data_IF_581887766296
#
_entry.id   IF_581887766296
#
_cell.length_a   1.000
_cell.length_b   1.000
_cell.length_c   1.000
_cell.angle_alpha   90.00
_cell.angle_beta   90.00
_cell.angle_gamma   90.00
#
_symmetry.space_group_name_H-M   'P 1'
#
loop_
_entity.id
_entity.type
_entity.pdbx_description
1 polymer ?
#
# COMPACT_ATOMS: atom_id res chain seq x y z
N UNK A 1 -37.38 66.32 14.54
CA UNK A 1 -36.77 66.16 13.01
C UNK A 1 -36.02 64.77 12.49
N UNK A 2 -37.09 64.53 11.64
CA UNK A 2 -36.52 62.73 10.95
C UNK A 2 -34.94 62.36 11.08
N UNK A 3 -34.69 60.84 11.58
CA UNK A 3 -34.34 60.03 10.23
C UNK A 3 -33.20 59.05 10.64
N UNK A 4 -33.40 57.58 10.84
CA UNK A 4 -33.29 56.13 10.52
C UNK A 4 -31.30 56.22 10.86
N UNK A 5 -31.59 54.97 11.33
CA UNK A 5 -31.90 53.29 10.69
C UNK A 5 -31.54 52.21 11.58
N UNK A 6 -32.40 51.54 11.68
CA UNK A 6 -32.82 49.91 12.38
C UNK A 6 -32.46 49.52 13.52
N UNK A 7 -33.36 49.07 14.26
CA UNK A 7 -33.88 47.32 14.12
C UNK A 7 -32.82 46.23 14.66
N UNK A 8 -32.91 45.75 16.07
CA UNK A 8 -34.21 44.51 15.92
C UNK A 8 -33.74 44.03 17.32
N UNK A 9 -35.23 43.96 17.87
CA UNK A 9 -35.54 43.32 19.33
C UNK A 9 -35.40 42.02 19.49
N UNK A 10 -35.32 41.69 21.11
CA UNK A 10 -34.94 40.54 21.58
C UNK A 10 -34.88 38.96 20.84
N UNK A 11 -34.75 38.08 21.72
CA UNK A 11 -35.25 37.18 22.39
C UNK A 11 -34.32 36.09 23.30
N UNK A 12 -35.01 36.16 24.38
CA UNK A 12 -34.51 35.10 25.60
C UNK A 12 -34.19 33.65 25.08
N UNK A 13 -33.00 33.10 26.33
CA UNK A 13 -33.76 31.66 26.47
C UNK A 13 -32.36 31.27 27.32
N UNK A 14 -32.54 31.51 28.84
CA UNK A 14 -32.64 29.70 29.44
C UNK A 14 -31.10 29.65 29.95
N UNK A 15 -30.42 29.64 31.01
CA UNK A 15 -29.30 28.64 31.69
C UNK A 15 -29.58 27.34 31.66
N UNK A 16 -28.34 26.48 30.73
CA UNK A 16 -27.73 25.16 30.64
C UNK A 16 -27.05 25.11 31.46
N UNK A 17 -27.11 23.98 32.46
CA UNK A 17 -25.41 23.19 33.55
C UNK A 17 -24.59 22.87 32.67
N UNK A 18 -23.64 23.76 32.46
CA UNK A 18 -21.96 23.58 32.35
C UNK A 18 -21.17 22.29 33.40
N UNK A 19 -21.27 21.14 32.60
CA UNK A 19 -20.74 20.27 33.75
C UNK A 19 -20.15 19.73 32.84
N UNK A 20 -18.58 19.31 33.59
CA UNK A 20 -17.59 18.83 33.66
C UNK A 20 -17.00 18.57 32.18
N UNK A 21 -15.37 19.06 31.63
CA UNK A 21 -15.19 19.15 30.01
C UNK A 21 -13.74 18.69 30.30
N UNK A 22 -13.38 17.98 32.10
CA UNK A 22 -11.95 18.52 32.30
C UNK A 22 -11.06 17.76 32.97
N UNK A 23 -11.91 16.63 32.98
CA UNK A 23 -10.64 15.28 33.35
C UNK A 23 -10.27 14.52 32.07
N UNK A 24 -11.21 13.92 31.38
CA UNK A 24 -10.97 12.88 30.01
C UNK A 24 -9.57 13.42 29.44
N UNK A 25 -10.00 14.95 28.55
CA UNK A 25 -8.80 15.60 28.11
C UNK A 25 -7.65 15.89 28.96
N UNK A 26 -7.90 16.41 29.74
CA UNK A 26 -6.40 16.22 31.11
C UNK A 26 -5.83 14.88 31.00
N UNK A 27 -6.31 13.38 31.27
CA UNK A 27 -5.68 12.45 31.61
C UNK A 27 -4.84 11.82 29.85
N UNK A 28 -6.30 12.01 28.94
CA UNK A 28 -5.21 11.47 27.42
C UNK A 28 -4.25 12.44 27.46
N UNK A 29 -4.15 13.84 27.47
CA UNK A 29 -2.78 14.82 27.56
C UNK A 29 -1.49 14.11 28.39
N UNK A 30 -1.74 13.46 29.46
CA UNK A 30 -0.97 13.26 30.36
C UNK A 30 -0.84 11.95 29.75
N UNK A 31 -1.53 10.91 29.95
CA UNK A 31 -1.26 9.95 28.70
C UNK A 31 -0.37 9.61 28.04
N UNK A 32 -0.27 11.09 26.91
CA UNK A 32 0.13 11.13 25.63
C UNK A 32 1.78 11.88 26.15
N UNK A 33 1.80 12.29 26.93
CA UNK A 33 2.71 13.18 27.41
C UNK A 33 3.78 12.19 27.92
N UNK A 34 3.23 10.91 29.08
CA UNK A 34 3.62 10.19 29.53
C UNK A 34 4.41 9.10 28.63
N UNK A 35 3.88 9.16 27.56
CA UNK A 35 4.24 7.78 26.49
C UNK A 35 5.16 8.53 25.61
N UNK A 36 5.31 9.83 25.37
CA UNK A 36 6.27 10.10 24.04
C UNK A 36 7.31 10.35 25.34
N UNK A 37 7.89 10.81 26.78
CA UNK A 37 8.21 10.87 27.90
C UNK A 37 9.48 9.57 27.93
N UNK A 38 8.38 8.13 27.69
CA UNK A 38 8.79 6.77 27.85
C UNK A 38 9.45 6.88 26.50
N UNK A 39 8.74 7.02 25.32
CA UNK A 39 9.34 6.42 24.37
C UNK A 39 11.02 7.24 24.31
N UNK A 40 11.18 8.63 24.30
CA UNK A 40 12.22 9.45 24.45
C UNK A 40 13.23 8.65 25.49
N UNK A 41 12.49 8.68 27.00
CA UNK A 41 14.31 7.67 27.55
C UNK A 41 13.98 6.08 27.04
N UNK A 42 13.55 5.37 26.76
CA UNK A 42 13.77 4.10 26.16
C UNK A 42 14.79 4.53 25.28
N UNK A 43 14.84 5.00 24.07
CA UNK A 43 15.52 5.75 22.88
C UNK A 43 16.79 6.54 23.97
N UNK A 44 16.90 6.94 24.96
CA UNK A 44 18.26 7.28 25.28
C UNK A 44 18.83 6.90 26.57
N UNK A 45 18.11 5.64 26.90
CA UNK A 45 18.85 4.08 27.78
C UNK A 45 19.46 3.16 26.95
N UNK A 46 18.84 2.85 25.72
CA UNK A 46 19.51 1.99 24.89
C UNK A 46 20.99 2.91 24.40
N UNK A 47 21.16 3.89 24.14
CA UNK A 47 22.54 4.64 23.46
C UNK A 47 23.36 4.91 24.84
N UNK A 48 23.81 3.77 25.78
CA UNK A 48 24.89 3.33 26.62
C UNK A 48 25.40 1.97 26.74
N UNK A 49 25.48 1.46 24.89
CA UNK A 49 26.60 0.72 24.43
C UNK A 49 27.27 1.03 23.65
N UNK A 50 28.47 1.50 23.44
CA UNK A 50 29.03 2.26 22.57
C UNK A 50 29.48 0.64 21.60
N UNK A 51 28.49 0.47 19.90
CA UNK A 51 29.70 -0.52 19.14
C UNK A 51 29.04 0.34 17.67
N UNK A 52 30.65 0.95 17.38
CA UNK A 52 30.75 1.71 16.42
C UNK A 52 29.99 1.26 14.71
N UNK A 53 29.45 1.28 14.62
CA UNK A 53 28.82 1.00 13.11
C UNK A 53 27.01 2.12 13.02
N UNK A 54 27.52 2.88 11.79
CA UNK A 54 26.76 3.77 11.27
C UNK A 54 25.42 3.52 11.09
N UNK A 55 24.60 4.02 12.29
CA UNK A 55 23.56 4.16 12.50
C UNK A 55 22.78 4.99 11.32
N UNK A 56 22.55 4.39 10.37
CA UNK A 56 22.01 4.67 8.90
C UNK A 56 20.89 4.95 9.65
N UNK A 57 20.11 6.11 9.51
CA UNK A 57 18.80 6.67 9.84
C UNK A 57 18.08 6.11 8.70
N UNK A 58 17.34 4.86 8.71
CA UNK A 58 16.17 4.35 8.10
C UNK A 58 14.95 5.76 7.79
N UNK A 59 14.94 6.45 7.14
CA UNK A 59 13.76 6.90 6.20
C UNK A 59 12.59 5.66 5.97
N UNK A 60 11.56 5.94 6.62
CA UNK A 60 10.21 5.13 6.17
C UNK A 60 10.35 4.50 4.59
N UNK A 61 10.95 3.47 4.42
CA UNK A 61 11.12 2.99 3.25
C UNK A 61 9.66 3.25 2.37
N UNK A 62 9.84 4.32 1.27
CA UNK A 62 8.98 4.66 0.17
C UNK A 62 8.33 3.04 -0.17
N UNK A 63 7.18 2.77 -0.36
CA UNK A 63 6.32 1.67 -0.76
C UNK A 63 6.95 1.07 -2.53
N UNK A 64 7.68 0.31 -2.35
CA UNK A 64 8.14 -0.21 -3.24
C UNK A 64 7.20 -0.58 -4.50
N UNK A 65 5.91 -1.26 -3.94
CA UNK A 65 5.08 -2.27 -4.97
C UNK A 65 4.16 -1.05 -5.92
N UNK A 66 4.95 -0.89 -6.67
CA UNK A 66 4.77 0.40 -7.94
C UNK A 66 3.30 -0.09 -8.82
N UNK A 67 2.80 -1.71 -8.97
CA UNK A 67 1.95 -2.35 -9.02
C UNK A 67 0.87 -2.94 -7.84
N UNK A 68 -0.08 -2.57 -7.82
CA UNK A 68 -1.52 -3.52 -6.35
C UNK A 68 -2.49 -3.54 -7.03
N UNK A 69 -2.50 -5.07 -7.02
CA UNK A 69 -3.78 -5.32 -7.89
C UNK A 69 -5.35 -6.50 -6.79
N UNK A 70 -5.42 -5.41 -6.30
CA UNK A 70 -6.98 -6.52 -6.13
C UNK A 70 -7.58 -7.25 -6.78
N UNK A 71 -7.24 -8.76 -6.47
CA UNK A 71 -7.95 -9.48 -7.80
C UNK A 71 -9.25 -9.91 -7.66
N UNK A 72 -9.59 -10.00 -9.25
CA UNK A 72 -10.84 -10.58 -9.06
C UNK A 72 -10.82 -12.25 -9.71
N UNK A 73 -11.74 -12.13 -10.21
CA UNK A 73 -12.65 -13.98 -10.53
C UNK A 73 -11.33 -13.70 -11.99
N UNK A 74 -11.30 -13.00 -12.97
CA UNK A 74 -10.85 -13.32 -13.94
C UNK A 74 -9.06 -13.36 -13.95
N UNK A 75 -8.61 -12.66 -12.78
CA UNK A 75 -7.38 -12.88 -12.22
C UNK A 75 -6.96 -14.24 -11.96
N UNK A 76 -8.02 -14.74 -10.93
CA UNK A 76 -7.65 -16.51 -10.51
C UNK A 76 -8.21 -17.44 -11.57
N UNK A 77 -8.59 -17.07 -12.41
CA UNK A 77 -8.59 -18.09 -13.16
C UNK A 77 -8.44 -18.17 -14.34
N UNK A 78 -7.60 -17.47 -15.13
CA UNK A 78 -7.04 -17.10 -16.24
C UNK A 78 -5.60 -16.71 -16.50
N UNK A 79 -5.30 -15.10 -16.07
CA UNK A 79 -4.17 -14.14 -15.94
C UNK A 79 -4.55 -12.76 -15.36
N UNK A 80 -3.14 -12.56 -15.01
CA UNK A 80 -3.13 -11.32 -13.70
C UNK A 80 -3.23 -10.03 -14.77
N UNK A 81 -4.42 -9.39 -14.35
CA UNK A 81 -4.82 -8.71 -15.09
C UNK A 81 -4.14 -7.31 -14.43
N UNK A 82 -3.21 -6.74 -15.66
CA UNK A 82 -2.53 -5.12 -15.02
C UNK A 82 -3.21 -4.04 -15.83
N UNK A 83 -3.76 -2.97 -15.26
CA UNK A 83 -4.26 -1.94 -16.11
C UNK A 83 -3.22 -1.20 -17.13
N UNK A 84 -3.83 -0.72 -18.09
CA UNK A 84 -3.31 -0.02 -18.89
C UNK A 84 -2.08 1.37 -18.35
N UNK A 85 -2.31 1.78 -18.04
CA UNK A 85 -1.68 3.08 -17.27
C UNK A 85 -0.54 2.75 -16.28
N UNK A 86 -1.09 1.79 -15.35
CA UNK A 86 0.38 0.97 -14.48
C UNK A 86 1.60 0.35 -15.19
N UNK A 87 0.82 -0.59 -16.45
CA UNK A 87 1.90 -1.26 -17.18
C UNK A 87 2.63 -0.21 -18.40
N UNK A 88 1.76 0.84 -18.58
CA UNK A 88 2.52 1.53 -19.34
C UNK A 88 3.85 2.38 -18.55
N UNK A 89 3.31 2.94 -17.20
CA UNK A 89 4.25 3.60 -16.33
C UNK A 89 5.67 2.67 -15.76
N UNK A 90 4.84 1.45 -15.05
CA UNK A 90 5.96 0.59 -14.26
C UNK A 90 6.27 -0.61 -15.20
N UNK A 91 6.11 -1.05 -15.72
CA UNK A 91 6.19 -2.19 -17.02
C UNK A 91 7.26 -2.10 -18.54
N UNK A 92 6.43 -1.31 -19.21
CA UNK A 92 6.96 -1.06 -20.84
C UNK A 92 8.51 -0.23 -20.47
N UNK A 93 8.71 0.67 -19.44
CA UNK A 93 10.14 1.00 -19.62
C UNK A 93 11.06 -0.08 -19.16
N UNK A 94 10.58 -0.82 -18.41
CA UNK A 94 11.91 -1.89 -17.54
C UNK A 94 11.97 -3.20 -18.79
N UNK A 95 11.35 -3.83 -19.58
CA UNK A 95 10.85 -4.61 -20.16
C UNK A 95 11.83 -4.27 -21.87
N UNK A 96 11.96 -3.36 -21.94
CA UNK A 96 11.81 -2.50 -23.20
C UNK A 96 11.74 -3.40 -24.58
N UNK A 97 11.03 -4.52 -24.12
CA UNK A 97 10.74 -4.91 -25.88
C UNK A 97 9.66 -4.24 -26.83
N UNK A 98 10.53 -4.80 -28.20
CA UNK A 98 9.28 -4.66 -29.25
C UNK A 98 7.67 -4.48 -28.89
N UNK A 99 6.82 -3.38 -29.75
CA UNK A 99 5.99 -3.65 -29.78
C UNK A 99 5.57 -5.49 -29.99
N UNK A 100 5.86 -5.68 -31.26
CA UNK A 100 5.76 -6.86 -31.33
C UNK A 100 6.08 -8.18 -30.59
N UNK A 101 7.02 -8.07 -29.89
CA UNK A 101 7.46 -8.93 -28.99
C UNK A 101 6.37 -8.89 -27.53
N UNK A 102 5.69 -7.62 -27.32
CA UNK A 102 4.60 -7.43 -26.66
C UNK A 102 3.49 -7.76 -26.76
N UNK A 103 3.42 -7.97 -27.91
CA UNK A 103 1.97 -8.08 -28.45
C UNK A 103 1.82 -9.79 -28.81
N UNK A 104 3.33 -10.61 -28.88
CA UNK A 104 3.21 -11.95 -29.14
C UNK A 104 3.29 -12.65 -27.68
N UNK A 105 3.88 -11.28 -26.48
CA UNK A 105 4.34 -12.51 -25.06
C UNK A 105 5.89 -12.25 -25.17
N UNK A 106 6.10 -11.19 -24.56
CA UNK A 106 7.58 -11.00 -23.28
C UNK A 106 7.83 -12.59 -22.63
N UNK A 107 8.54 -12.99 -22.44
CA UNK A 107 8.99 -13.50 -21.17
C UNK A 107 9.36 -12.99 -20.16
N UNK A 108 9.06 -12.84 -18.86
CA UNK A 108 9.97 -12.47 -17.45
C UNK A 108 9.66 -12.77 -16.54
N UNK A 109 11.34 -12.75 -15.89
CA UNK A 109 11.53 -13.32 -14.63
C UNK A 109 10.78 -12.64 -13.67
N UNK A 110 10.29 -13.28 -12.23
CA UNK A 110 9.63 -12.88 -11.48
C UNK A 110 9.91 -13.84 -10.08
N UNK A 111 10.19 -13.02 -9.31
CA UNK A 111 10.56 -13.55 -7.87
C UNK A 111 9.73 -13.54 -6.79
N UNK A 112 9.05 -14.37 -6.15
CA UNK A 112 8.30 -14.57 -5.53
C UNK A 112 8.94 -14.27 -4.21
N UNK A 113 8.43 -13.03 -2.99
CA UNK A 113 9.99 -12.51 -1.87
C UNK A 113 9.10 -12.96 -0.79
N UNK A 114 8.29 -13.54 -0.86
CA UNK A 114 7.42 -14.54 0.69
C UNK A 114 7.98 -15.71 0.46
N UNK A 115 7.88 -16.64 -0.95
CA UNK A 115 8.50 -17.95 -0.69
C UNK A 115 10.01 -18.37 -0.83
N UNK A 116 10.64 -17.02 -1.65
CA UNK A 116 11.95 -17.35 -2.09
C UNK A 116 12.21 -18.13 -3.26
N UNK A 117 11.02 -18.04 -3.87
CA UNK A 117 10.89 -19.00 -5.68
C UNK A 117 11.26 -18.11 -6.71
N UNK A 118 11.59 -18.77 -7.84
CA UNK A 118 12.02 -17.45 -8.87
C UNK A 118 10.97 -18.64 -10.15
N UNK A 119 10.16 -17.55 -10.53
CA UNK A 119 9.28 -18.05 -11.80
C UNK A 119 9.06 -17.30 -12.95
N UNK A 120 8.55 -17.39 -13.85
CA UNK A 120 8.98 -16.82 -15.33
C UNK A 120 7.28 -16.90 -15.91
N UNK A 121 7.21 -15.96 -15.90
CA UNK A 121 5.86 -15.25 -16.77
C UNK A 121 6.13 -14.41 -18.33
N UNK A 122 4.79 -14.81 -19.16
CA UNK A 122 4.07 -14.03 -20.74
C UNK A 122 3.77 -12.38 -20.17
N UNK A 123 4.33 -11.27 -19.96
CA UNK A 123 3.51 -10.28 -20.30
C UNK A 123 3.22 -10.00 -21.79
N UNK A 124 1.80 -9.76 -21.76
CA UNK A 124 1.39 -9.57 -23.23
C UNK A 124 0.26 -8.08 -23.45
N UNK A 125 0.06 -7.64 -24.29
CA UNK A 125 -0.20 -6.75 -24.91
C UNK A 125 -2.27 -7.58 -25.10
N UNK A 126 -3.17 -7.35 -24.06
CA UNK A 126 -4.43 -7.46 -25.27
C UNK A 126 -5.31 -6.10 -25.30
N UNK A 127 -6.52 -6.19 -26.24
CA UNK A 127 -7.00 -4.81 -27.15
C UNK A 127 -7.59 -3.33 -26.23
N UNK A 128 -7.43 -3.77 -24.65
CA UNK A 128 -7.71 -2.24 -23.61
C UNK A 128 -6.46 -2.59 -22.44
N UNK A 129 -6.02 -3.48 -22.00
CA UNK A 129 -4.78 -4.02 -21.19
C UNK A 129 -3.98 -4.78 -21.07
N UNK A 130 -3.10 -4.86 -20.14
CA UNK A 130 -2.19 -5.96 -20.12
C UNK A 130 -2.07 -6.91 -19.40
N UNK A 131 -1.33 -7.86 -19.42
CA UNK A 131 -1.66 -9.26 -18.36
C UNK A 131 -0.34 -9.97 -18.43
N UNK A 132 -0.25 -10.61 -17.17
CA UNK A 132 0.36 -11.61 -16.97
C UNK A 132 0.27 -13.26 -17.03
N UNK A 133 0.71 -13.88 -17.99
CA UNK A 133 -0.01 -15.28 -18.58
C UNK A 133 1.38 -16.57 -18.27
N UNK A 134 0.93 -17.18 -18.96
CA UNK A 134 1.77 -18.98 -18.98
C UNK A 134 1.40 -19.27 -17.41
N UNK A 135 2.19 -19.36 -16.83
CA UNK A 135 2.01 -20.41 -14.92
C UNK A 135 1.43 -19.61 -14.06
N UNK A 136 0.88 -17.98 -14.34
CA UNK A 136 0.08 -17.34 -13.33
C UNK A 136 -0.84 -18.22 -12.73
N UNK A 137 -1.51 -19.24 -13.63
CA UNK A 137 -1.90 -19.98 -12.53
C UNK A 137 -1.56 -20.77 -11.50
N UNK A 138 -0.98 -21.92 -12.21
CA UNK A 138 -0.08 -22.30 -11.26
C UNK A 138 0.56 -22.02 -10.76
N UNK A 139 1.55 -21.44 -10.82
CA UNK A 139 3.04 -20.77 -10.19
C UNK A 139 2.69 -20.25 -8.90
N UNK A 140 1.26 -19.24 -9.26
CA UNK A 140 0.81 -17.88 -8.27
C UNK A 140 -0.15 -18.12 -7.43
N UNK A 141 -1.15 -18.44 -8.15
CA UNK A 141 -2.58 -18.14 -8.11
C UNK A 141 -3.27 -19.44 -7.78
N UNK A 142 -3.17 -20.65 -7.46
CA UNK A 142 -2.98 -22.43 -7.02
C UNK A 142 -1.68 -22.07 -6.12
N UNK A 143 -0.50 -22.38 -6.27
CA UNK A 143 0.34 -21.97 -5.34
C UNK A 143 0.24 -21.45 -4.12
N UNK A 144 -0.06 -20.54 -4.19
CA UNK A 144 -0.39 -19.00 -3.01
C UNK A 144 -1.24 -18.95 -2.53
N UNK A 145 -2.35 -20.01 -3.23
CA UNK A 145 -4.07 -19.69 -2.49
C UNK A 145 -4.49 -19.02 -2.23
N UNK A 146 -3.95 -17.70 -3.65
CA UNK A 146 -5.06 -16.28 -3.91
C UNK A 146 -6.29 -16.72 -3.86
N UNK A 147 -6.91 -15.51 -2.99
CA UNK A 147 -8.39 -15.63 -3.34
C UNK A 147 -8.76 -14.31 -3.63
N UNK A 148 -10.37 -14.65 -3.82
CA UNK A 148 -10.89 -13.96 -4.08
C UNK A 148 -10.89 -12.36 -3.60
N UNK A 149 -10.19 -11.09 -3.99
CA UNK A 149 -9.98 -9.72 -3.36
C UNK A 149 -8.76 -9.97 -2.70
N UNK A 150 -7.80 -10.98 -2.82
CA UNK A 150 -6.36 -10.62 -1.96
C UNK A 150 -5.52 -9.54 -2.97
N UNK A 151 -4.71 -8.70 -2.16
CA UNK A 151 -4.40 -7.98 -2.91
C UNK A 151 -2.83 -8.51 -3.23
N UNK A 152 -2.15 -8.31 -4.06
CA UNK A 152 -0.69 -8.47 -4.85
C UNK A 152 0.06 -7.26 -5.10
N UNK A 153 1.13 -7.50 -5.13
CA UNK A 153 2.35 -6.38 -5.62
C UNK A 153 3.23 -6.71 -6.41
N UNK A 154 3.56 -5.93 -7.03
CA UNK A 154 4.50 -6.71 -8.49
C UNK A 154 5.33 -4.83 -8.20
N UNK A 155 6.74 -5.22 -8.35
CA UNK A 155 7.64 -4.00 -8.34
C UNK A 155 9.24 -4.65 -9.34
N UNK A 156 9.43 -3.90 -10.60
CA UNK A 156 10.83 -4.14 -10.95
C UNK A 156 12.26 -3.48 -9.86
N UNK A 157 12.96 -4.94 -9.74
CA UNK A 157 14.08 -5.09 -9.35
C UNK A 157 15.14 -5.12 -10.33
N UNK A 158 15.89 -3.44 -10.05
CA UNK A 158 16.90 -3.11 -11.28
C UNK A 158 18.23 -4.03 -11.38
N UNK A 159 18.39 -4.29 -9.87
CA UNK A 159 19.77 -4.86 -10.11
C UNK A 159 20.03 -6.42 -10.51
N UNK A 160 18.67 -7.17 -9.81
CA UNK A 160 18.56 -8.57 -10.26
C UNK A 160 17.78 -8.57 -11.76
N UNK A 161 17.22 -7.64 -12.18
CA UNK A 161 16.76 -7.73 -14.09
C UNK A 161 15.22 -8.34 -14.22
N UNK A 162 14.59 -8.26 -12.61
CA UNK A 162 13.16 -9.34 -12.65
C UNK A 162 12.14 -8.11 -12.09
N UNK A 163 10.73 -8.56 -11.93
CA UNK A 163 9.64 -8.45 -10.80
C UNK A 163 9.94 -8.94 -10.02
N UNK A 164 9.97 -8.32 -8.39
CA UNK A 164 9.29 -9.04 -7.26
C UNK A 164 7.51 -9.14 -7.02
N UNK A 165 7.44 -9.96 -6.45
CA UNK A 165 5.83 -10.63 -6.08
C UNK A 165 6.12 -10.54 -4.45
N UNK A 166 4.65 -10.26 -3.91
CA UNK A 166 4.60 -10.33 -3.10
C UNK A 166 2.50 -10.24 -2.68
N UNK A 167 2.24 -10.92 -1.88
CA UNK A 167 0.52 -10.48 -1.38
C UNK A 167 0.95 -10.02 0.02
N UNK A 168 0.31 -8.89 -0.70
CA UNK A 168 0.51 -7.71 0.52
C UNK A 168 -0.91 -7.63 1.55
N UNK A 169 -2.05 -8.10 0.96
CA UNK A 169 -3.31 -8.22 1.91
C UNK A 169 -3.68 -9.13 1.18
N UNK A 170 -4.23 -10.58 2.41
CA UNK A 170 -4.84 -11.55 2.46
C UNK A 170 -6.42 -10.82 2.72
N UNK A 171 -7.41 -11.18 2.07
CA UNK A 171 -9.05 -11.06 2.25
C UNK A 171 -9.39 -12.09 3.28
N UNK A 172 -9.91 -12.32 4.50
CA UNK A 172 -9.67 -13.17 5.33
C UNK A 172 -11.84 -13.35 5.50
N UNK A 173 -12.70 -13.22 4.31
CA UNK A 173 -13.63 -13.27 4.22
C UNK A 173 -13.85 -14.72 3.30
N UNK A 174 -12.72 -14.71 2.54
CA UNK A 174 -12.51 -15.30 1.43
C UNK A 174 -12.09 -16.58 1.48
N UNK A 175 -11.77 -16.65 2.46
CA UNK A 175 -10.92 -18.33 3.56
C UNK A 175 -11.64 -19.20 4.33
N UNK A 176 -11.91 -20.26 3.78
CA UNK A 176 -12.58 -21.53 4.31
C UNK A 176 -11.25 -21.85 5.30
#
# INVERSE_FOLDING_TARGET
>A
MQNVQEHLLTMEQHNVPQISATTEQQNVLEYLTTMEQQNVLEHLTTMEQEDDSDHEMLEPRADPWKIKKQLQDFDLKYRLLVLKRQAERHVLPVLQGSREQIDNGCEVDIWDVDTKTKHSLLFQKRSKSYVFTGNWKEDFAKRRDLKLYDTVGLYWDTSNKRFNFSVLLKNRRYRV
#
